data_IF_129075197016
#
_entry.id   IF_129075197016
#
_cell.length_a   1.000
_cell.length_b   1.000
_cell.length_c   1.000
_cell.angle_alpha   90.00
_cell.angle_beta   90.00
_cell.angle_gamma   90.00
#
_symmetry.space_group_name_H-M   'P 1'
#
loop_
_entity.id
_entity.type
_entity.pdbx_description
1 polymer ?
#
# COMPACT_ATOMS: atom_id res chain seq x y z
N UNK A 1 14.20 32.57 50.12
CA UNK A 1 15.67 32.16 48.97
C UNK A 1 14.93 31.89 47.52
N UNK A 2 15.84 32.26 47.09
CA UNK A 2 15.96 32.07 45.30
C UNK A 2 16.94 31.70 44.64
N UNK A 3 17.15 30.68 43.93
CA UNK A 3 17.85 30.36 43.02
C UNK A 3 17.99 29.33 41.53
N UNK A 4 17.56 29.57 40.45
CA UNK A 4 18.39 29.38 39.72
C UNK A 4 19.21 28.25 39.17
N UNK A 5 18.68 27.18 38.44
CA UNK A 5 19.30 27.29 37.30
C UNK A 5 18.89 26.42 35.69
N UNK A 6 18.17 27.32 34.98
CA UNK A 6 18.02 26.71 33.59
C UNK A 6 19.51 26.42 32.96
N UNK A 7 19.19 25.37 32.21
CA UNK A 7 20.20 25.51 30.81
C UNK A 7 20.16 24.22 30.31
N UNK A 8 19.35 23.72 29.36
CA UNK A 8 19.73 23.99 27.51
C UNK A 8 18.81 23.13 27.18
N UNK A 9 18.17 23.89 26.09
CA UNK A 9 18.02 23.26 24.84
C UNK A 9 18.50 23.59 23.61
N UNK A 10 19.03 22.66 23.18
CA UNK A 10 20.18 22.99 22.44
C UNK A 10 19.18 22.74 20.78
N UNK A 11 18.85 23.99 19.86
CA UNK A 11 18.14 24.34 18.70
C UNK A 11 19.28 24.50 17.63
N UNK A 12 19.17 23.95 16.01
CA UNK A 12 19.58 24.25 15.08
C UNK A 12 19.05 23.91 13.81
N UNK A 13 17.83 25.65 13.64
CA UNK A 13 17.38 25.44 12.88
C UNK A 13 17.14 26.68 12.12
N UNK A 14 18.24 27.11 11.20
CA UNK A 14 18.18 28.32 10.37
C UNK A 14 19.20 28.80 9.32
N UNK A 15 18.70 28.66 8.02
CA UNK A 15 19.00 29.70 6.87
C UNK A 15 18.09 29.60 5.83
N UNK A 16 17.59 30.19 5.40
CA UNK A 16 17.23 31.70 4.92
C UNK A 16 16.29 31.75 3.95
N UNK A 17 15.43 32.89 3.72
CA UNK A 17 14.91 33.24 2.88
C UNK A 17 15.24 34.16 2.12
N UNK A 18 15.65 34.40 1.04
CA UNK A 18 15.96 36.11 0.68
C UNK A 18 15.78 36.40 -0.99
N UNK A 19 15.25 37.07 -1.58
CA UNK A 19 15.37 38.11 -2.65
C UNK A 19 15.16 37.04 -4.47
N UNK A 20 14.30 37.66 -4.68
CA UNK A 20 14.14 37.50 -6.11
C UNK A 20 14.86 38.53 -6.78
N UNK A 21 15.38 37.84 -8.54
CA UNK A 21 14.71 39.64 -9.26
C UNK A 21 14.28 39.21 -10.62
N UNK A 22 14.04 40.08 -11.18
CA UNK A 22 13.86 39.64 -12.40
C UNK A 22 14.18 39.79 -13.56
N UNK A 23 13.72 39.48 -15.08
CA UNK A 23 13.99 39.85 -15.97
C UNK A 23 13.96 39.15 -17.21
N UNK A 24 13.22 39.05 -18.51
CA UNK A 24 13.40 38.45 -19.27
C UNK A 24 13.90 36.90 -19.85
N UNK A 25 13.19 36.33 -21.22
CA UNK A 25 12.85 37.02 -22.53
C UNK A 25 13.49 36.68 -23.68
N UNK A 26 13.14 35.48 -24.03
CA UNK A 26 14.12 35.27 -25.68
C UNK A 26 12.92 34.15 -26.03
N UNK A 27 12.93 33.87 -27.18
CA UNK A 27 11.93 32.37 -27.77
C UNK A 27 12.64 31.67 -28.05
N UNK A 28 12.27 30.52 -28.25
CA UNK A 28 12.40 29.01 -28.74
C UNK A 28 11.90 28.69 -30.46
N UNK A 29 12.24 29.21 -30.99
CA UNK A 29 12.38 28.75 -32.63
C UNK A 29 12.65 27.25 -32.85
N UNK A 30 12.54 26.66 -33.93
CA UNK A 30 13.43 25.86 -34.75
C UNK A 30 13.57 24.39 -34.75
N UNK A 31 12.37 23.59 -35.14
CA UNK A 31 12.24 22.21 -35.62
C UNK A 31 12.73 21.97 -36.82
N UNK A 32 13.99 21.71 -36.88
CA UNK A 32 15.08 21.34 -38.48
C UNK A 32 14.47 20.46 -39.04
N UNK A 33 13.67 19.74 -40.23
CA UNK A 33 14.51 18.72 -40.62
C UNK A 33 15.08 17.95 -41.11
N UNK A 34 15.30 16.78 -41.85
CA UNK A 34 16.11 15.86 -42.50
C UNK A 34 17.18 15.64 -40.91
N UNK A 35 17.84 14.33 -41.81
CA UNK A 35 17.45 13.31 -43.31
C UNK A 35 18.65 12.78 -43.19
N UNK A 36 18.98 11.28 -43.66
CA UNK A 36 19.64 9.77 -44.39
C UNK A 36 19.41 8.64 -43.00
N UNK A 37 19.22 7.50 -44.06
CA UNK A 37 20.07 7.04 -45.12
C UNK A 37 21.31 7.04 -44.48
N UNK A 38 22.72 5.95 -44.45
CA UNK A 38 22.57 4.56 -44.91
C UNK A 38 23.23 3.51 -44.25
N UNK A 39 23.63 2.16 -44.62
CA UNK A 39 23.16 0.86 -44.88
C UNK A 39 23.46 0.14 -44.14
N UNK A 40 22.97 -1.39 -44.48
CA UNK A 40 23.59 -2.95 -44.69
C UNK A 40 24.59 -3.44 -44.03
N UNK A 41 25.00 -4.61 -43.57
CA UNK A 41 26.14 -5.28 -43.05
C UNK A 41 25.31 -6.17 -42.06
N UNK A 42 24.95 -7.25 -41.95
CA UNK A 42 25.52 -8.28 -43.10
C UNK A 42 26.39 -9.65 -42.94
N UNK A 43 26.24 -10.53 -41.48
CA UNK A 43 27.22 -11.37 -42.01
C UNK A 43 26.48 -12.24 -40.70
N UNK A 44 26.34 -13.85 -41.59
CA UNK A 44 25.72 -14.95 -40.55
C UNK A 44 26.74 -15.95 -40.18
N UNK A 45 26.91 -16.44 -38.40
CA UNK A 45 27.68 -16.78 -37.72
C UNK A 45 27.02 -18.08 -37.28
N UNK A 46 26.70 -19.12 -38.16
CA UNK A 46 26.74 -20.43 -37.53
C UNK A 46 27.61 -20.86 -36.61
N UNK A 47 27.12 -21.44 -35.09
CA UNK A 47 27.74 -21.64 -34.46
C UNK A 47 27.29 -22.71 -33.35
N UNK A 48 27.12 -24.26 -34.00
CA UNK A 48 25.98 -24.71 -33.51
C UNK A 48 27.24 -25.95 -32.49
N UNK A 49 26.70 -25.01 -30.89
CA UNK A 49 27.49 -26.01 -29.81
C UNK A 49 26.79 -26.74 -28.81
N UNK A 50 26.39 -28.11 -29.23
CA UNK A 50 25.70 -29.03 -28.83
C UNK A 50 26.65 -29.34 -27.42
N UNK A 51 26.19 -29.62 -26.19
CA UNK A 51 26.52 -29.82 -24.89
C UNK A 51 25.35 -29.96 -23.79
N UNK A 52 24.99 -31.11 -23.98
CA UNK A 52 23.81 -31.95 -23.04
C UNK A 52 24.47 -32.17 -21.27
N UNK A 53 24.72 -31.06 -21.03
CA UNK A 53 25.41 -30.67 -19.68
C UNK A 53 23.98 -31.01 -18.71
N UNK A 54 23.96 -32.22 -18.43
CA UNK A 54 23.04 -32.64 -17.19
C UNK A 54 23.07 -32.56 -15.49
N UNK A 55 23.97 -31.19 -15.12
CA UNK A 55 24.04 -30.62 -14.01
C UNK A 55 22.91 -30.73 -13.32
N UNK A 56 21.83 -31.13 -13.02
CA UNK A 56 21.03 -31.35 -11.61
C UNK A 56 22.06 -31.41 -10.43
N UNK A 57 22.47 -29.76 -10.48
CA UNK A 57 22.75 -29.58 -8.93
C UNK A 57 22.14 -29.40 -7.79
N UNK A 58 22.73 -30.46 -7.04
CA UNK A 58 21.73 -30.93 -5.84
C UNK A 58 22.57 -29.34 -4.77
N UNK A 59 22.82 -28.21 -5.26
CA UNK A 59 22.86 -27.10 -4.05
C UNK A 59 21.92 -27.08 -3.26
N UNK A 60 21.66 -28.05 -2.47
CA UNK A 60 20.76 -27.93 -1.14
C UNK A 60 21.59 -27.16 0.35
N UNK A 61 21.79 -25.93 -0.05
CA UNK A 61 22.34 -24.90 0.75
C UNK A 61 22.16 -25.99 1.80
N UNK A 62 22.89 -26.09 2.94
CA UNK A 62 22.77 -25.92 4.22
C UNK A 62 21.49 -24.49 4.72
N UNK A 63 20.35 -24.99 5.09
CA UNK A 63 19.38 -23.26 5.24
C UNK A 63 20.39 -23.01 6.57
N UNK A 64 20.36 -21.67 6.49
CA UNK A 64 20.29 -20.55 7.30
C UNK A 64 19.86 -20.70 8.34
N UNK A 65 20.04 -21.28 9.38
CA UNK A 65 19.35 -21.87 10.38
C UNK A 65 18.47 -20.92 11.45
N UNK A 66 16.95 -20.55 11.26
CA UNK A 66 16.62 -20.01 12.34
C UNK A 66 17.01 -19.28 13.32
N UNK A 67 17.77 -18.08 13.58
CA UNK A 67 18.65 -18.20 14.82
C UNK A 67 17.92 -17.75 16.26
N UNK A 68 16.48 -17.31 15.85
CA UNK A 68 16.25 -17.08 17.32
C UNK A 68 14.32 -17.21 16.95
N UNK A 69 13.34 -18.16 17.78
CA UNK A 69 12.22 -17.76 17.95
C UNK A 69 11.66 -17.36 19.33
N UNK A 70 11.12 -16.52 19.37
CA UNK A 70 10.34 -15.94 20.61
C UNK A 70 9.11 -15.58 20.38
N UNK A 71 8.34 -15.81 21.06
CA UNK A 71 6.67 -16.42 21.18
C UNK A 71 6.42 -15.03 22.38
N UNK A 72 5.61 -14.10 21.89
CA UNK A 72 4.78 -13.51 23.21
C UNK A 72 3.37 -13.38 23.04
N UNK A 73 2.52 -12.73 24.07
CA UNK A 73 1.09 -12.25 24.08
C UNK A 73 1.14 -10.91 24.74
N UNK A 74 0.58 -10.02 23.96
CA UNK A 74 -0.16 -8.95 24.27
C UNK A 74 -1.76 -8.90 23.93
N UNK A 75 -2.61 -9.11 25.08
CA UNK A 75 -4.19 -8.85 25.20
C UNK A 75 -4.51 -10.23 24.57
N UNK A 76 -5.67 -10.00 23.56
CA UNK A 76 -5.62 -11.01 23.14
C UNK A 76 -4.63 -11.48 21.85
N UNK A 77 -4.28 -11.03 21.65
CA UNK A 77 -2.51 -11.36 20.32
C UNK A 77 -2.09 -12.13 20.66
N UNK A 78 -1.49 -12.88 19.76
CA UNK A 78 -0.52 -13.89 19.44
C UNK A 78 0.47 -13.16 18.67
N UNK A 79 1.96 -13.19 19.23
CA UNK A 79 3.66 -12.29 18.35
C UNK A 79 4.06 -13.51 18.38
N UNK A 80 4.69 -13.96 17.08
CA UNK A 80 6.07 -14.71 16.57
C UNK A 80 6.57 -13.90 16.28
N UNK A 81 8.09 -13.42 17.13
CA UNK A 81 9.40 -13.00 16.46
C UNK A 81 10.15 -14.14 15.51
N UNK A 82 10.59 -14.27 14.73
CA UNK A 82 11.62 -15.63 14.11
C UNK A 82 12.81 -14.26 13.24
N UNK A 83 13.97 -14.95 14.19
CA UNK A 83 15.13 -14.43 13.12
C UNK A 83 15.88 -14.98 12.02
N UNK A 84 15.85 -14.23 10.60
CA UNK A 84 16.86 -14.59 9.17
C UNK A 84 17.85 -13.72 9.26
N UNK A 85 18.30 -14.38 8.00
CA UNK A 85 19.28 -13.42 7.26
C UNK A 85 18.62 -12.34 6.79
N UNK A 86 17.63 -12.89 5.83
CA UNK A 86 17.01 -12.11 4.85
C UNK A 86 16.05 -12.38 5.32
N UNK A 87 14.74 -11.19 6.06
CA UNK A 87 13.48 -11.47 5.78
C UNK A 87 12.75 -11.72 4.74
N UNK A 88 13.35 -11.23 3.52
CA UNK A 88 12.60 -11.12 2.38
C UNK A 88 12.79 -12.34 1.05
N UNK A 89 13.65 -13.55 2.19
CA UNK A 89 13.68 -15.30 1.46
C UNK A 89 12.77 -15.76 1.65
N UNK A 90 12.71 -16.83 0.97
CA UNK A 90 11.23 -18.05 0.56
C UNK A 90 11.31 -18.67 1.98
N UNK A 91 12.19 -19.02 2.50
CA UNK A 91 12.28 -19.68 3.91
C UNK A 91 11.81 -18.92 5.23
N UNK A 92 12.02 -17.15 5.25
CA UNK A 92 11.75 -16.32 6.07
C UNK A 92 10.10 -16.65 5.75
N UNK A 93 9.69 -16.24 4.67
CA UNK A 93 8.12 -15.77 4.27
C UNK A 93 7.57 -17.41 4.63
N UNK A 94 8.25 -18.37 4.33
CA UNK A 94 6.85 -19.69 4.21
C UNK A 94 6.97 -20.01 5.85
N UNK A 95 8.39 -19.80 6.61
CA UNK A 95 8.37 -19.56 8.21
C UNK A 95 7.03 -19.02 8.67
N UNK A 96 7.26 -17.67 8.37
CA UNK A 96 6.22 -16.68 8.91
C UNK A 96 4.93 -16.79 8.41
N UNK A 97 4.39 -18.29 7.50
CA UNK A 97 2.74 -18.64 7.42
C UNK A 97 2.75 -17.95 6.61
N UNK A 98 3.43 -17.28 5.38
CA UNK A 98 2.40 -16.01 3.95
C UNK A 98 1.13 -17.40 3.98
N UNK A 99 1.15 -18.38 3.70
CA UNK A 99 0.56 -19.34 2.53
C UNK A 99 -0.74 -19.54 3.71
N UNK A 100 -1.07 -19.39 5.19
CA UNK A 100 -2.54 -19.07 5.60
C UNK A 100 -2.68 -18.07 6.52
N UNK A 101 -1.67 -16.48 6.07
CA UNK A 101 -2.29 -15.42 6.26
C UNK A 101 -3.00 -14.40 5.62
N UNK A 102 -4.23 -13.96 5.89
CA UNK A 102 -5.00 -13.55 5.47
C UNK A 102 -4.47 -12.00 5.04
N UNK A 103 -3.63 -11.32 5.49
CA UNK A 103 -2.72 -10.37 5.14
C UNK A 103 -1.12 -10.58 5.41
N UNK A 104 -0.44 -9.97 4.88
CA UNK A 104 0.66 -10.08 4.40
C UNK A 104 1.67 -8.01 4.66
N UNK A 105 2.37 -7.67 5.63
CA UNK A 105 2.76 -6.74 5.78
C UNK A 105 3.94 -6.29 5.67
N UNK A 106 4.63 -5.62 4.04
CA UNK A 106 5.95 -6.45 3.74
C UNK A 106 7.03 -4.59 4.00
N UNK A 107 7.96 -4.74 5.06
CA UNK A 107 8.51 -3.82 5.81
C UNK A 107 10.18 -4.42 4.93
N UNK A 108 11.18 -3.08 4.96
CA UNK A 108 12.48 -3.19 4.61
C UNK A 108 13.23 -2.92 6.15
N UNK A 109 14.18 -3.35 6.37
CA UNK A 109 15.41 -3.13 7.05
C UNK A 109 15.67 -2.00 7.26
N UNK A 110 16.12 -0.58 7.79
CA UNK A 110 16.85 0.26 7.69
C UNK A 110 17.88 0.14 7.30
N UNK A 111 18.32 1.01 6.28
CA UNK A 111 19.89 1.22 5.71
C UNK A 111 19.76 1.10 4.32
N UNK A 112 18.56 -0.02 3.37
CA UNK A 112 18.16 0.27 2.21
C UNK A 112 17.96 2.04 1.53
N UNK A 113 18.65 2.47 0.66
CA UNK A 113 17.85 3.53 -0.31
C UNK A 113 17.36 3.03 -1.48
N UNK A 114 15.98 3.92 -1.79
CA UNK A 114 15.96 3.74 -3.15
C UNK A 114 17.06 4.02 -4.46
N UNK A 115 16.96 3.59 -5.47
CA UNK A 115 15.83 2.64 -6.02
C UNK A 115 15.94 0.85 -5.27
N UNK A 116 16.71 0.50 -4.59
CA UNK A 116 17.17 -0.58 -4.24
C UNK A 116 15.88 -1.12 -3.30
N UNK A 117 15.54 -0.52 -2.68
CA UNK A 117 14.38 -0.86 -1.59
C UNK A 117 13.59 -1.36 -2.24
N UNK A 118 12.32 -0.37 -3.19
CA UNK A 118 11.58 -0.84 -4.13
C UNK A 118 11.54 -2.10 -4.78
N UNK A 119 12.78 -2.14 -5.89
CA UNK A 119 13.20 -3.33 -6.14
C UNK A 119 12.96 -4.63 -5.50
N UNK A 120 13.71 -4.62 -4.41
CA UNK A 120 13.40 -6.10 -2.83
C UNK A 120 12.16 -6.07 -2.76
N UNK A 121 11.32 -4.98 -2.51
CA UNK A 121 10.03 -4.98 -1.87
C UNK A 121 8.87 -5.77 -3.05
N UNK A 122 9.19 -5.37 -4.26
CA UNK A 122 8.57 -5.56 -5.34
C UNK A 122 9.02 -7.47 -5.66
N UNK A 123 10.16 -7.77 -5.62
CA UNK A 123 11.00 -8.94 -5.51
C UNK A 123 9.92 -9.74 -4.74
N UNK A 124 9.62 -9.04 -2.99
CA UNK A 124 9.07 -10.10 -2.63
C UNK A 124 7.79 -10.43 -2.27
N UNK A 125 6.96 -8.97 -3.09
CA UNK A 125 5.51 -9.15 -3.54
C UNK A 125 5.39 -10.51 -4.40
N UNK A 126 6.35 -10.57 -5.65
CA UNK A 126 5.96 -11.34 -6.39
C UNK A 126 6.14 -13.06 -5.65
N UNK A 127 7.38 -13.08 -4.71
CA UNK A 127 7.19 -13.99 -3.66
C UNK A 127 6.22 -14.83 -3.17
N UNK A 128 5.53 -13.59 -2.31
CA UNK A 128 4.02 -14.10 -1.98
C UNK A 128 3.13 -14.69 -2.64
N UNK A 129 3.31 -14.13 -3.76
CA UNK A 129 2.37 -14.52 -4.93
C UNK A 129 2.60 -16.23 -5.13
N UNK A 130 3.70 -16.34 -5.28
CA UNK A 130 4.65 -18.01 -5.62
C UNK A 130 3.99 -18.58 -4.12
N UNK A 131 3.93 -18.29 -3.09
CA UNK A 131 3.81 -19.13 -2.26
C UNK A 131 2.13 -19.58 -2.02
N UNK A 132 1.76 -17.96 -2.45
CA UNK A 132 0.27 -18.16 -2.20
C UNK A 132 -0.24 -18.46 -3.11
N UNK A 133 0.13 -19.21 -4.84
CA UNK A 133 -0.50 -19.94 -5.39
C UNK A 133 -1.00 -20.97 -4.57
N UNK A 134 -0.33 -21.60 -3.68
CA UNK A 134 -0.95 -22.91 -3.06
C UNK A 134 -1.61 -22.73 -1.77
N UNK A 135 -2.18 -21.78 -1.73
CA UNK A 135 -3.09 -21.21 -0.47
C UNK A 135 -4.63 -21.45 -0.99
N UNK A 136 -5.90 -21.68 0.18
CA UNK A 136 -7.34 -21.94 0.05
C UNK A 136 -7.73 -20.74 -0.11
N UNK A 137 -6.53 -19.45 0.25
CA UNK A 137 -7.75 -18.16 0.44
C UNK A 137 -6.91 -17.28 -0.34
N UNK A 138 -7.20 -16.15 -0.92
CA UNK A 138 -6.74 -15.46 -1.52
C UNK A 138 -5.81 -14.29 -0.11
N UNK A 139 -4.49 -13.32 -0.50
CA UNK A 139 -3.52 -13.45 0.29
C UNK A 139 -3.79 -11.68 0.44
N UNK A 140 -3.71 -10.60 0.92
CA UNK A 140 -3.75 -9.42 0.80
C UNK A 140 -2.66 -8.73 1.43
N UNK A 141 -1.59 -8.39 0.46
CA UNK A 141 -0.39 -7.09 0.57
C UNK A 141 0.14 -5.73 0.75
N UNK A 142 0.26 -5.98 1.59
CA UNK A 142 0.39 -4.05 2.03
C UNK A 142 2.09 -3.97 2.06
N UNK A 143 2.26 -2.70 1.04
CA UNK A 143 3.53 -2.54 1.11
C UNK A 143 3.87 -1.26 0.93
N UNK A 144 5.37 -0.17 1.81
CA UNK A 144 5.50 0.88 2.00
C UNK A 144 6.63 1.26 0.70
N UNK A 145 6.09 2.17 -0.50
CA UNK A 145 7.21 2.05 -1.88
C UNK A 145 7.29 3.50 -1.53
N UNK A 146 8.68 4.19 -2.31
CA UNK A 146 9.12 5.52 -2.07
C UNK A 146 8.87 6.02 -3.51
N UNK A 147 8.38 4.95 -4.90
CA UNK A 147 8.20 5.61 -6.41
C UNK A 147 7.36 5.27 -6.56
N UNK A 148 6.13 6.06 -6.92
CA UNK A 148 5.20 6.23 -7.94
C UNK A 148 5.55 5.19 -9.51
N UNK A 149 6.19 4.90 -9.92
CA UNK A 149 6.73 4.45 -11.04
C UNK A 149 6.62 2.79 -10.94
N UNK A 150 7.22 2.64 -9.70
CA UNK A 150 7.21 0.88 -9.15
C UNK A 150 5.77 0.60 -8.82
N UNK A 151 4.80 1.69 -8.71
CA UNK A 151 3.45 1.28 -8.22
C UNK A 151 2.34 0.92 -9.27
N UNK A 152 2.90 2.36 -10.82
CA UNK A 152 2.37 1.71 -12.07
C UNK A 152 3.19 0.52 -12.22
N UNK A 153 4.35 0.22 -12.05
CA UNK A 153 4.97 -1.06 -12.78
C UNK A 153 4.48 -2.57 -12.44
N UNK A 154 4.05 -2.61 -10.39
CA UNK A 154 3.49 -3.38 -10.28
C UNK A 154 2.51 -3.70 -10.83
N UNK A 155 1.63 -2.67 -10.85
CA UNK A 155 0.29 -2.68 -11.60
C UNK A 155 -0.21 -4.08 -12.21
N UNK A 156 0.67 -3.16 -13.61
CA UNK A 156 0.70 -3.67 -15.13
C UNK A 156 1.24 -5.13 -15.19
N UNK A 157 2.23 -5.69 -14.22
CA UNK A 157 2.67 -6.85 -14.46
C UNK A 157 2.01 -7.52 -13.78
N UNK A 158 1.07 -7.31 -12.63
CA UNK A 158 -0.10 -8.11 -11.70
C UNK A 158 -1.67 -8.15 -12.43
N UNK A 159 -1.66 -7.31 -13.27
CA UNK A 159 -2.55 -7.34 -14.35
C UNK A 159 -2.96 -8.41 -15.35
N UNK A 160 -1.56 -8.63 -15.80
CA UNK A 160 -1.31 -9.36 -17.23
C UNK A 160 -1.25 -11.52 -16.33
N UNK A 161 -1.19 -11.44 -14.83
CA UNK A 161 -0.73 -12.45 -14.16
C UNK A 161 -1.88 -13.37 -14.41
N UNK A 162 -1.83 -14.79 -14.84
CA UNK A 162 -2.86 -16.18 -14.54
C UNK A 162 -2.99 -16.42 -13.03
N UNK A 163 -4.30 -16.75 -12.87
CA UNK A 163 -4.66 -17.42 -11.66
C UNK A 163 -3.37 -16.17 -10.25
N UNK A 164 -3.94 -15.30 -10.15
CA UNK A 164 -3.73 -14.31 -8.87
C UNK A 164 -4.01 -14.44 -8.07
N UNK A 165 -3.58 -15.04 -6.82
CA UNK A 165 -3.67 -15.18 -5.29
C UNK A 165 -3.67 -13.70 -4.20
N UNK A 166 -2.93 -13.05 -5.12
CA UNK A 166 -2.02 -11.94 -4.07
C UNK A 166 -3.48 -10.77 -4.65
N UNK A 167 -3.96 -10.05 -3.54
CA UNK A 167 -4.19 -8.61 -3.81
C UNK A 167 -3.66 -8.06 -3.08
N UNK A 168 -2.80 -6.52 -3.29
CA UNK A 168 -1.91 -5.65 -2.44
C UNK A 168 -2.38 -4.32 -3.01
N UNK A 169 -1.76 -3.42 -1.90
CA UNK A 169 -1.68 -2.18 -1.73
C UNK A 169 -0.53 -1.39 -1.36
N UNK A 170 -0.18 -0.77 -2.59
CA UNK A 170 1.52 -0.15 -2.78
C UNK A 170 1.33 1.55 -2.19
N UNK A 171 1.06 1.94 -0.49
CA UNK A 171 1.22 3.41 0.31
C UNK A 171 2.67 3.70 -0.26
N UNK A 172 2.34 5.19 -0.56
CA UNK A 172 3.32 6.40 -0.46
C UNK A 172 3.26 6.79 0.84
N UNK A 173 3.99 6.59 1.45
CA UNK A 173 3.25 7.52 3.21
C UNK A 173 3.78 9.41 3.37
N UNK A 174 4.90 9.58 1.85
CA UNK A 174 5.29 10.86 1.53
C UNK A 174 4.09 11.85 0.90
N UNK A 175 3.44 10.81 0.28
CA UNK A 175 2.22 11.49 -0.26
C UNK A 175 1.14 12.10 0.50
N UNK A 176 0.75 10.46 1.37
CA UNK A 176 -0.07 10.68 2.45
C UNK A 176 0.14 11.70 3.52
N UNK A 177 1.56 11.80 3.83
CA UNK A 177 2.14 13.15 4.78
C UNK A 177 1.90 14.12 3.88
N UNK A 178 2.24 14.41 2.85
CA UNK A 178 2.33 15.59 1.52
C UNK A 178 0.77 16.21 1.87
N UNK A 179 -0.46 15.45 1.85
CA UNK A 179 -1.72 15.83 2.04
C UNK A 179 -2.26 16.02 2.51
N UNK A 180 -2.03 15.30 3.94
CA UNK A 180 -2.22 15.57 5.56
C UNK A 180 -1.84 17.10 6.06
N UNK A 181 0.18 17.47 5.60
CA UNK A 181 0.92 18.62 5.91
C UNK A 181 -0.15 19.78 4.62
N UNK A 182 -0.94 19.84 3.88
CA UNK A 182 -1.26 20.30 3.08
C UNK A 182 -2.70 20.79 3.70
N UNK A 183 -3.55 20.03 4.48
CA UNK A 183 -4.37 19.96 5.17
C UNK A 183 -4.49 20.76 5.99
N UNK A 184 -3.93 20.23 7.27
CA UNK A 184 -3.26 21.22 8.34
C UNK A 184 -3.12 22.24 8.28
N UNK A 185 -2.23 22.45 7.13
CA UNK A 185 -1.48 24.15 6.84
C UNK A 185 -3.03 24.89 6.02
N UNK A 186 -4.07 24.29 5.86
CA UNK A 186 -5.39 25.21 5.24
C UNK A 186 -6.05 24.89 6.89
N UNK A 187 -6.16 24.55 7.60
CA UNK A 187 -7.03 24.40 8.91
C UNK A 187 -6.01 23.09 10.03
N UNK A 188 -5.40 23.97 11.09
CA UNK A 188 -4.83 23.35 11.90
C UNK A 188 -5.63 22.31 12.60
N UNK A 189 -6.83 22.34 13.22
CA UNK A 189 -7.88 21.20 13.38
C UNK A 189 -7.84 19.93 12.68
N UNK A 190 -7.25 19.91 11.66
CA UNK A 190 -7.29 18.94 10.68
C UNK A 190 -6.12 17.48 11.72
N UNK A 191 -4.86 18.26 12.10
CA UNK A 191 -4.24 17.39 12.76
C UNK A 191 -5.02 16.42 13.92
N UNK A 192 -5.77 16.99 14.68
CA UNK A 192 -6.69 16.01 14.97
C UNK A 192 -7.53 15.30 15.06
N UNK A 193 -8.04 15.22 14.12
CA UNK A 193 -8.59 14.35 13.29
C UNK A 193 -8.19 13.33 12.86
N UNK A 194 -6.93 13.79 11.91
CA UNK A 194 -5.69 13.09 11.10
C UNK A 194 -5.21 12.06 12.72
N UNK A 195 -5.05 12.04 13.96
CA UNK A 195 -4.23 11.24 15.04
C UNK A 195 -5.45 10.50 15.59
N UNK A 196 -6.92 10.93 15.45
CA UNK A 196 -8.19 10.28 15.75
C UNK A 196 -8.04 9.02 14.66
N UNK A 197 -8.33 9.72 13.42
CA UNK A 197 -8.72 8.16 12.70
C UNK A 197 -7.53 7.29 12.02
N UNK A 198 -6.05 7.84 12.02
CA UNK A 198 -5.13 6.97 11.70
C UNK A 198 -3.94 7.01 12.73
N UNK A 199 -3.64 7.17 13.66
CA UNK A 199 -3.07 6.96 14.98
C UNK A 199 -3.18 6.47 16.30
N UNK A 200 -4.45 6.70 16.79
CA UNK A 200 -5.49 5.81 17.99
C UNK A 200 -6.04 4.53 16.89
N UNK A 201 -6.24 3.49 18.44
CA UNK A 201 -6.73 2.38 18.13
C UNK A 201 -8.16 2.34 19.09
N UNK A 202 -8.19 3.54 19.81
CA UNK A 202 -9.27 4.03 20.88
C UNK A 202 -10.30 5.16 19.72
N UNK A 203 -11.28 4.97 20.13
CA UNK A 203 -12.70 5.97 19.71
C UNK A 203 -12.80 5.88 18.02
N UNK A 204 -12.93 7.02 17.07
CA UNK A 204 -13.93 6.85 16.17
C UNK A 204 -13.58 6.07 14.53
N UNK A 205 -13.33 5.22 14.64
CA UNK A 205 -12.32 4.15 13.14
C UNK A 205 -13.26 4.10 12.24
N UNK A 206 -12.95 3.87 10.72
CA UNK A 206 -13.67 3.73 9.88
C UNK A 206 -13.67 2.18 9.23
N UNK A 207 -14.93 2.08 8.86
CA UNK A 207 -15.70 0.36 8.84
C UNK A 207 -15.73 0.43 6.99
N UNK A 208 -15.48 -0.93 6.62
CA UNK A 208 -16.26 -1.31 5.52
C UNK A 208 -17.17 -2.06 5.75
N UNK A 209 -18.51 -2.34 5.73
CA UNK A 209 -19.45 -3.05 6.21
C UNK A 209 -20.73 -3.82 4.73
N UNK A 210 -21.01 -4.78 5.41
CA UNK A 210 -21.85 -5.38 4.65
C UNK A 210 -23.24 -4.53 4.56
N UNK A 211 -24.27 -4.01 3.90
CA UNK A 211 -26.00 -3.76 4.01
C UNK A 211 -26.99 -4.56 4.09
N UNK A 212 -27.09 -5.54 4.70
CA UNK A 212 -27.74 -6.08 5.66
C UNK A 212 -27.52 -6.16 6.77
N UNK A 213 -26.77 -5.63 7.59
CA UNK A 213 -26.20 -5.00 8.79
C UNK A 213 -27.49 -3.93 9.12
N UNK A 214 -27.56 -3.29 8.06
CA UNK A 214 -28.57 -2.12 8.07
C UNK A 214 -30.17 -2.71 8.02
N UNK A 215 -30.47 -3.95 7.28
CA UNK A 215 -31.62 -4.04 7.61
C UNK A 215 -32.01 -4.20 6.23
N UNK A 216 -31.00 -3.83 4.89
CA UNK A 216 -31.10 -3.41 3.48
C UNK A 216 -30.59 -4.55 2.79
N UNK A 217 -31.66 -5.51 1.76
CA UNK A 217 -31.43 -5.97 1.27
C UNK A 217 -30.67 -6.30 -0.19
N UNK A 218 -30.03 -7.13 -1.38
CA UNK A 218 -29.64 -6.92 -2.68
C UNK A 218 -30.91 -6.96 -3.22
N UNK A 219 -30.91 -5.59 -4.11
CA UNK A 219 -32.34 -5.21 -5.39
C UNK A 219 -33.06 -4.57 -4.57
N UNK A 220 -32.87 -4.08 -3.40
CA UNK A 220 -33.79 -3.29 -2.82
C UNK A 220 -33.03 -1.82 -3.72
N UNK A 221 -34.11 -0.78 -3.87
CA UNK A 221 -33.72 0.68 -4.21
C UNK A 221 -34.46 1.54 -2.96
N UNK A 222 -32.40 2.11 -2.55
CA UNK A 222 -32.78 3.13 -1.07
C UNK A 222 -31.98 4.61 -1.97
N UNK A 223 -32.18 5.32 -0.49
CA UNK A 223 -31.69 6.92 -0.88
C UNK A 223 -30.63 6.54 0.00
N UNK A 224 -29.62 7.19 -0.12
CA UNK A 224 -28.67 7.58 1.03
C UNK A 224 -29.10 8.28 2.18
N UNK A 225 -29.67 9.22 2.14
CA UNK A 225 -30.61 9.25 3.36
C UNK A 225 -31.35 8.01 4.51
N UNK A 226 -31.81 7.49 3.40
CA UNK A 226 -32.41 6.65 4.30
C UNK A 226 -31.06 5.04 5.01
N UNK A 227 -30.28 5.41 4.11
CA UNK A 227 -29.02 4.16 4.49
C UNK A 227 -28.24 5.26 5.94
N UNK A 228 -28.29 6.53 5.58
CA UNK A 228 -27.81 6.99 6.77
C UNK A 228 -28.85 7.63 8.13
N UNK A 229 -29.79 7.33 7.86
CA UNK A 229 -30.95 7.54 9.00
C UNK A 229 -30.55 6.01 9.83
N UNK A 230 -30.78 5.11 8.72
CA UNK A 230 -30.90 3.28 9.70
C UNK A 230 -29.00 3.33 10.10
N UNK A 231 -27.69 3.51 9.29
CA UNK A 231 -26.98 3.99 10.12
C UNK A 231 -27.17 5.07 11.38
N UNK A 232 -27.53 5.77 11.82
CA UNK A 232 -27.44 6.41 12.62
C UNK A 232 -28.63 5.86 13.97
N UNK A 233 -29.71 5.29 13.24
CA UNK A 233 -30.45 4.49 14.43
C UNK A 233 -29.35 3.13 15.37
N UNK A 234 -28.34 2.85 14.62
CA UNK A 234 -27.08 2.09 15.15
C UNK A 234 -26.18 2.73 16.09
N UNK A 235 -26.13 4.19 15.93
CA UNK A 235 -24.87 5.11 16.35
C UNK A 235 -23.24 5.24 15.68
N UNK A 236 -24.30 4.72 14.29
CA UNK A 236 -22.56 4.47 12.98
C UNK A 236 -23.14 6.19 12.20
N UNK A 237 -22.16 6.63 11.62
CA UNK A 237 -22.05 7.95 10.93
C UNK A 237 -21.42 6.88 9.45
N UNK A 238 -23.32 6.61 8.25
CA UNK A 238 -22.95 6.42 6.89
C UNK A 238 -21.84 7.65 6.39
N UNK A 239 -20.91 7.17 5.81
CA UNK A 239 -19.65 8.31 4.87
C UNK A 239 -19.85 8.00 3.47
N UNK A 240 -20.27 6.78 3.11
CA UNK A 240 -20.40 6.75 1.67
C UNK A 240 -20.80 5.19 1.35
N UNK A 241 -20.32 4.92 -0.12
CA UNK A 241 -20.14 3.16 -0.14
C UNK A 241 -19.26 2.54 -0.89
N UNK A 242 -19.09 1.31 -1.29
CA UNK A 242 -18.49 0.86 -2.09
C UNK A 242 -19.01 -0.01 -3.04
N UNK A 243 -18.90 0.18 -4.76
CA UNK A 243 -19.75 -0.36 -5.92
C UNK A 243 -18.89 -1.70 -6.25
N UNK A 244 -19.41 -2.66 -6.06
CA UNK A 244 -18.57 -4.16 -6.59
C UNK A 244 -17.30 -4.39 -6.02
N UNK A 245 -16.43 -5.35 -6.13
CA UNK A 245 -15.70 -6.02 -5.22
C UNK A 245 -14.42 -5.87 -6.31
N UNK A 246 -12.76 -5.82 -5.50
CA UNK A 246 -11.66 -5.97 -5.71
C UNK A 246 -11.15 -4.59 -6.37
N UNK A 247 -10.41 -4.93 -7.65
CA UNK A 247 -9.40 -3.54 -8.31
C UNK A 247 -10.48 -2.87 -8.75
N UNK A 248 -12.16 -3.69 -9.17
CA UNK A 248 -12.22 -2.44 -9.95
C UNK A 248 -13.52 -1.72 -9.40
N UNK A 249 -13.64 -1.93 -8.00
CA UNK A 249 -14.61 -1.39 -7.04
C UNK A 249 -14.53 0.00 -6.45
N UNK A 250 -15.52 0.82 -7.01
CA UNK A 250 -15.81 2.54 -6.73
C UNK A 250 -16.62 2.69 -5.58
N UNK A 251 -15.43 3.74 -5.20
CA UNK A 251 -15.75 4.29 -3.86
C UNK A 251 -16.12 5.47 -4.36
N UNK A 252 -17.57 5.71 -3.48
CA UNK A 252 -18.28 7.03 -3.54
C UNK A 252 -18.37 7.36 -1.88
N UNK A 253 -17.76 8.76 -1.31
CA UNK A 253 -17.60 9.28 -0.17
C UNK A 253 -18.81 10.44 -0.46
N UNK A 254 -19.28 10.94 0.53
CA UNK A 254 -20.42 11.91 0.89
C UNK A 254 -20.98 12.37 -0.11
N UNK A 255 -22.07 10.91 -0.82
CA UNK A 255 -22.88 11.28 -2.02
C UNK A 255 -24.20 12.57 -1.14
N UNK A 256 -25.01 12.87 -2.33
CA UNK A 256 -25.91 13.62 -1.57
C UNK A 256 -27.26 12.33 -0.81
N UNK A 257 -27.79 13.46 -0.06
CA UNK A 257 -29.33 12.10 0.91
C UNK A 257 -30.20 11.77 -0.35
N UNK A 258 -30.15 12.76 -1.46
CA UNK A 258 -31.16 11.85 -2.58
C UNK A 258 -30.62 11.75 -3.93
N UNK A 259 -29.57 10.95 -3.40
CA UNK A 259 -28.60 9.54 -4.36
C UNK A 259 -29.11 8.59 -4.36
N UNK A 260 -30.23 7.70 -5.50
CA UNK A 260 -30.82 6.67 -5.18
C UNK A 260 -29.81 5.34 -5.23
N UNK A 261 -29.59 4.19 -5.15
CA UNK A 261 -28.76 3.46 -5.33
C UNK A 261 -29.59 2.17 -5.24
N UNK A 262 -29.22 1.10 -6.27
CA UNK A 262 -29.97 -0.25 -5.99
C UNK A 262 -29.21 -1.15 -5.82
N UNK A 263 -28.71 -1.76 -4.60
CA UNK A 263 -28.07 -2.53 -3.45
C UNK A 263 -27.44 -3.17 -4.71
N UNK A 264 -25.93 -3.92 -4.91
CA UNK A 264 -26.00 -5.20 -5.37
C UNK A 264 -25.40 -6.10 -4.35
N UNK A 265 -25.51 -7.49 -4.61
CA UNK A 265 -24.59 -8.10 -3.49
C UNK A 265 -23.22 -8.18 -2.78
N UNK A 266 -22.56 -7.23 -3.77
CA UNK A 266 -20.83 -7.61 -3.48
C UNK A 266 -20.40 -5.97 -3.44
N UNK A 267 -21.90 -4.89 -3.17
CA UNK A 267 -21.84 -3.56 -2.41
C UNK A 267 -21.13 -3.49 -1.08
N UNK A 268 -20.76 -2.36 -0.58
CA UNK A 268 -20.67 -2.18 0.83
C UNK A 268 -20.89 -0.88 1.35
N UNK A 269 -20.90 -0.76 2.68
CA UNK A 269 -21.47 0.40 3.15
C UNK A 269 -20.20 0.64 3.43
N UNK A 270 -19.94 1.98 3.09
CA UNK A 270 -18.46 2.76 4.44
C UNK A 270 -19.00 3.42 5.49
N UNK A 271 -18.53 3.19 6.56
CA UNK A 271 -18.84 3.90 8.11
C UNK A 271 -18.13 3.98 9.13
N UNK A 272 -18.98 5.28 9.92
CA UNK A 272 -17.55 5.55 11.25
C UNK A 272 -18.20 5.17 12.26
N UNK A 273 -17.89 4.44 13.39
CA UNK A 273 -17.94 3.90 14.77
C UNK A 273 -17.15 3.44 15.62
N UNK A 274 -17.32 3.96 16.83
CA UNK A 274 -16.05 3.33 18.02
C UNK A 274 -15.74 1.88 17.74
N UNK A 275 -16.68 0.97 17.42
CA UNK A 275 -16.27 -0.02 17.17
C UNK A 275 -17.49 -1.29 16.34
N UNK A 276 -16.62 -1.65 15.72
CA UNK A 276 -17.81 -3.05 14.61
C UNK A 276 -17.56 -4.20 15.11
N UNK A 277 -18.76 -5.20 15.74
CA UNK A 277 -19.21 -6.47 16.30
C UNK A 277 -20.08 -7.20 15.00
#
# INVERSE_FOLDING_TARGET
DAREEDLLLGSSLSHALSTSPTRSGVPIGGAGATGGRRATGGMAGTSAVNRSGKHRSHWRRKGDAVKRDVAFAIGNATFTFRVFRDPLSEEAMAAAGVQTADSVVLGLPAGYSYPYSDAQLLSALFMVQALAAEAQHDVHVVIKVASTNVRTIAQKFFEQLPNRRVTFELLLPDQITSAVLTQAAWKPDYIKLVQELLVSSDGMELYIVEFDRLGFLPGEAVTFFDIAEAARALSFTALGYVRGRGANATHVLAPAGATSLVIAPDDRLIIMAEEWN
#
